data_IF_476562198299
#
_entry.id   IF_476562198299
#
_cell.length_a   1.000
_cell.length_b   1.000
_cell.length_c   1.000
_cell.angle_alpha   90.00
_cell.angle_beta   90.00
_cell.angle_gamma   90.00
#
_symmetry.space_group_name_H-M   'P 1'
#
loop_
_entity.id
_entity.type
_entity.pdbx_description
1 polymer ?
#
# COMPACT_ATOMS: atom_id res chain seq x y z
N UNK A 1 -23.05 26.96 -78.25
CA UNK A 1 -23.90 26.98 -76.76
C UNK A 1 -22.75 26.39 -75.87
N UNK A 2 -22.22 27.64 -74.74
CA UNK A 2 -21.35 27.25 -74.02
C UNK A 2 -21.73 26.33 -72.08
N UNK A 3 -20.63 25.25 -72.50
CA UNK A 3 -21.04 24.50 -70.94
C UNK A 3 -19.28 25.33 -70.84
N UNK A 4 -19.16 25.94 -69.79
CA UNK A 4 -17.94 26.39 -68.73
C UNK A 4 -17.69 25.23 -68.28
N UNK A 5 -16.43 24.83 -67.82
CA UNK A 5 -15.52 24.04 -66.90
C UNK A 5 -15.70 24.64 -65.42
N UNK A 6 -15.76 24.16 -64.39
CA UNK A 6 -14.96 24.42 -63.23
C UNK A 6 -14.55 23.17 -62.27
N UNK A 7 -13.42 23.52 -62.05
CA UNK A 7 -11.74 22.62 -61.61
C UNK A 7 -12.61 21.88 -59.92
N UNK A 8 -11.65 20.92 -60.00
CA UNK A 8 -11.46 20.43 -58.86
C UNK A 8 -12.09 20.18 -57.53
N UNK A 9 -10.78 18.96 -56.98
CA UNK A 9 -11.30 18.73 -55.73
C UNK A 9 -12.69 17.78 -55.11
N UNK A 10 -12.32 16.05 -55.04
CA UNK A 10 -13.08 15.39 -54.41
C UNK A 10 -11.95 14.70 -53.74
N UNK A 11 -11.50 15.32 -52.26
CA UNK A 11 -10.50 15.63 -51.43
C UNK A 11 -11.03 14.08 -51.25
N UNK A 12 -9.61 13.41 -51.38
CA UNK A 12 -9.28 12.00 -51.13
C UNK A 12 -9.20 11.96 -49.26
N UNK A 13 -10.63 11.40 -48.42
CA UNK A 13 -10.51 11.53 -47.43
C UNK A 13 -9.76 10.79 -46.68
N UNK A 14 -8.41 10.24 -46.57
CA UNK A 14 -7.41 9.57 -45.98
C UNK A 14 -7.83 9.87 -44.70
N UNK A 15 -8.67 8.93 -43.75
CA UNK A 15 -8.92 8.71 -42.71
C UNK A 15 -7.19 8.35 -41.81
N UNK A 16 -6.72 8.85 -41.29
CA UNK A 16 -5.22 8.62 -40.62
C UNK A 16 -5.62 8.07 -39.68
N UNK A 17 -6.07 6.85 -39.47
CA UNK A 17 -5.82 5.61 -38.26
C UNK A 17 -4.62 6.01 -37.66
N UNK A 18 -4.64 7.11 -36.93
CA UNK A 18 -3.61 7.23 -36.27
C UNK A 18 -3.86 6.07 -35.04
N UNK A 19 -2.65 4.94 -34.86
CA UNK A 19 -2.32 4.49 -33.67
C UNK A 19 -2.80 4.90 -32.16
N UNK A 20 -3.83 5.07 -31.86
CA UNK A 20 -4.16 5.21 -30.60
C UNK A 20 -3.51 4.26 -29.35
N UNK A 21 -2.24 4.19 -29.44
CA UNK A 21 -1.36 3.28 -28.41
C UNK A 21 -0.04 3.72 -28.58
N UNK A 22 0.28 5.00 -28.53
CA UNK A 22 1.71 4.73 -27.73
C UNK A 22 1.38 5.84 -26.18
N UNK A 23 1.10 4.99 -25.36
CA UNK A 23 0.32 5.18 -24.01
C UNK A 23 1.92 4.13 -23.74
N UNK A 24 2.80 5.13 -24.16
CA UNK A 24 4.27 4.75 -23.43
C UNK A 24 4.29 5.00 -22.12
N UNK A 25 4.25 4.84 -20.88
CA UNK A 25 4.71 4.91 -19.97
C UNK A 25 5.69 6.04 -19.49
N UNK A 26 5.02 7.17 -19.09
CA UNK A 26 5.09 8.42 -18.37
C UNK A 26 6.28 8.22 -17.43
N UNK A 27 7.36 8.46 -17.36
CA UNK A 27 8.50 8.19 -16.25
C UNK A 27 8.26 8.10 -14.96
N UNK A 28 7.90 6.73 -14.40
CA UNK A 28 7.63 6.85 -12.82
C UNK A 28 8.13 7.53 -12.02
N UNK A 29 7.95 8.87 -11.45
CA UNK A 29 9.05 9.81 -10.47
C UNK A 29 9.04 8.82 -9.40
N UNK A 30 10.60 8.01 -9.70
CA UNK A 30 11.04 7.14 -8.38
C UNK A 30 12.18 8.57 -7.79
N UNK A 31 11.63 7.84 -6.81
CA UNK A 31 12.60 8.37 -5.55
C UNK A 31 14.15 7.27 -5.11
N UNK A 32 13.51 6.28 -5.44
CA UNK A 32 14.63 5.43 -5.10
C UNK A 32 14.48 4.40 -5.64
N UNK A 33 15.08 3.26 -5.71
CA UNK A 33 15.06 1.88 -6.28
C UNK A 33 13.86 1.45 -7.29
N UNK A 34 13.18 0.67 -7.08
CA UNK A 34 12.26 0.03 -8.34
C UNK A 34 10.88 0.48 -7.30
N UNK A 35 10.81 1.10 -6.33
CA UNK A 35 9.21 1.18 -5.46
C UNK A 35 9.37 2.54 -5.05
N UNK A 36 10.09 2.97 -4.52
CA UNK A 36 9.82 4.05 -3.94
C UNK A 36 9.76 5.43 -4.92
N UNK A 37 8.64 5.72 -4.50
CA UNK A 37 7.51 6.60 -5.29
C UNK A 37 6.31 6.39 -5.71
N UNK A 38 5.08 7.18 -6.23
CA UNK A 38 3.87 7.03 -6.54
C UNK A 38 3.12 6.28 -7.18
N UNK A 39 2.64 5.00 -6.42
CA UNK A 39 2.30 3.03 -6.68
C UNK A 39 3.13 2.76 -7.95
N UNK A 40 4.51 2.53 -7.58
CA UNK A 40 5.73 2.12 -8.45
C UNK A 40 4.84 0.66 -8.82
N UNK A 41 4.49 -0.01 -7.87
CA UNK A 41 4.01 -1.45 -8.23
C UNK A 41 4.93 -2.37 -9.57
N UNK A 42 6.18 -1.96 -9.09
CA UNK A 42 7.44 -2.65 -10.39
C UNK A 42 7.65 -4.06 -10.34
N UNK A 43 7.66 -4.64 -11.24
CA UNK A 43 7.50 -6.26 -11.39
C UNK A 43 8.78 -6.68 -11.26
N UNK A 44 9.77 -5.95 -10.36
CA UNK A 44 11.25 -6.34 -10.07
C UNK A 44 11.76 -6.52 -8.66
N UNK A 45 12.47 -7.08 -8.27
CA UNK A 45 12.81 -7.53 -6.96
C UNK A 45 13.44 -6.15 -6.50
N UNK A 46 12.71 -5.75 -5.14
CA UNK A 46 13.84 -4.74 -4.11
C UNK A 46 15.11 -4.41 -4.46
N UNK A 47 16.15 -3.45 -5.02
CA UNK A 47 17.15 -3.85 -5.14
C UNK A 47 17.84 -3.30 -3.46
N UNK A 48 17.59 -2.87 -2.40
CA UNK A 48 18.13 -2.59 -1.22
C UNK A 48 16.84 -2.75 0.14
N UNK A 49 16.92 -2.49 1.19
CA UNK A 49 15.99 -2.92 2.62
C UNK A 49 14.89 -1.53 2.52
N UNK A 50 15.58 -0.45 1.87
CA UNK A 50 14.54 1.13 1.87
C UNK A 50 13.65 0.66 0.85
N UNK A 51 14.08 0.37 -0.51
CA UNK A 51 13.02 -0.32 -1.51
C UNK A 51 12.34 -1.06 -1.28
N UNK A 52 12.77 -2.19 -0.48
CA UNK A 52 11.76 -3.35 -0.38
C UNK A 52 10.85 -2.84 0.94
N UNK A 53 11.09 -1.89 1.70
CA UNK A 53 10.01 -1.10 2.76
C UNK A 53 8.64 -0.41 1.88
N UNK A 54 8.85 0.62 0.49
CA UNK A 54 8.39 0.53 -0.51
C UNK A 54 7.57 -0.30 -1.09
N UNK A 55 8.25 -1.35 -1.32
CA UNK A 55 7.18 -2.28 -1.81
C UNK A 55 6.13 -2.86 -1.39
N UNK A 56 6.46 -2.99 0.06
CA UNK A 56 5.55 -3.56 0.94
C UNK A 56 4.43 -2.57 0.97
N UNK A 57 4.74 -1.20 1.21
CA UNK A 57 4.03 0.07 0.58
C UNK A 57 2.67 -0.20 -0.39
N UNK A 58 3.57 -0.05 -0.99
CA UNK A 58 2.67 -0.59 -2.85
C UNK A 58 1.35 -1.61 -3.15
N UNK A 59 2.24 -2.56 -2.37
CA UNK A 59 1.43 -3.82 -2.35
C UNK A 59 0.19 -3.83 -1.10
N UNK A 60 0.50 -3.48 -0.42
CA UNK A 60 -0.36 -2.30 0.61
C UNK A 60 -1.62 -1.75 0.21
N UNK A 61 -1.44 -1.17 -1.29
CA UNK A 61 -2.24 -0.31 -1.71
C UNK A 61 -2.37 -0.89 -3.37
N UNK A 62 -3.18 -1.97 -3.74
CA UNK A 62 -3.15 -2.67 -5.11
C UNK A 62 -3.54 -2.33 -6.13
N UNK A 63 -4.70 -1.13 -5.75
CA UNK A 63 -5.52 -0.53 -6.56
C UNK A 63 -5.09 0.86 -7.24
N UNK A 64 -3.99 1.15 -6.51
CA UNK A 64 -3.20 2.73 -6.74
C UNK A 64 -3.78 3.94 -6.28
N UNK A 65 -5.08 3.52 -5.48
CA UNK A 65 -5.60 4.45 -4.44
C UNK A 65 -4.51 4.97 -3.75
N UNK A 66 -5.40 5.91 -2.48
CA UNK A 66 -4.56 6.24 -1.40
C UNK A 66 -4.15 5.26 -0.80
N UNK A 67 -3.01 5.06 0.15
CA UNK A 67 -3.49 3.68 0.73
C UNK A 67 -3.69 3.96 2.58
N UNK A 68 -4.29 3.23 3.19
CA UNK A 68 -4.81 2.82 4.21
C UNK A 68 -3.42 3.90 5.12
N UNK A 69 -4.35 4.10 6.76
CA UNK A 69 -3.39 5.02 7.73
C UNK A 69 -2.39 3.76 8.21
N UNK A 70 -2.83 2.47 8.02
CA UNK A 70 -2.17 1.28 8.61
C UNK A 70 -1.05 0.91 7.40
N UNK A 71 -1.20 0.92 6.20
CA UNK A 71 0.04 1.22 5.23
C UNK A 71 0.71 2.22 5.64
N UNK A 72 0.63 3.17 5.42
CA UNK A 72 1.34 4.46 5.49
C UNK A 72 2.17 4.54 7.35
N UNK A 73 1.89 4.18 8.31
CA UNK A 73 2.54 3.58 9.49
C UNK A 73 3.48 2.07 9.49
N UNK A 74 3.38 1.07 8.57
CA UNK A 74 3.85 0.33 8.28
C UNK A 74 5.19 0.88 7.77
N UNK A 75 5.33 1.55 6.34
CA UNK A 75 6.27 2.25 5.91
C UNK A 75 7.33 3.14 6.18
N UNK A 76 6.46 4.13 7.09
CA UNK A 76 6.58 4.99 8.48
C UNK A 76 8.19 3.81 9.27
N UNK A 77 7.63 3.15 9.76
CA UNK A 77 8.34 2.07 10.97
C UNK A 77 9.29 1.11 9.84
N UNK A 78 9.08 0.37 8.98
CA UNK A 78 10.50 -0.04 8.28
C UNK A 78 11.22 0.41 7.87
N UNK A 79 10.81 2.10 7.24
CA UNK A 79 11.98 3.14 6.82
C UNK A 79 12.52 3.63 7.91
N UNK A 80 11.92 3.91 8.93
CA UNK A 80 12.80 4.39 10.60
C UNK A 80 13.79 3.21 10.73
N UNK A 81 13.24 1.82 10.48
CA UNK A 81 13.97 0.86 11.17
C UNK A 81 15.40 1.14 10.21
N UNK A 82 15.61 1.06 8.85
CA UNK A 82 16.79 1.40 8.15
C UNK A 82 17.19 2.62 8.33
N UNK A 83 16.70 3.65 8.65
CA UNK A 83 17.62 5.33 8.76
C UNK A 83 18.14 4.53 10.38
N UNK A 84 17.97 3.62 11.36
CA UNK A 84 18.38 3.99 12.25
C UNK A 84 19.86 2.67 12.51
N UNK A 85 19.60 1.80 11.65
CA UNK A 85 20.19 0.51 11.14
C UNK A 85 22.15 1.38 10.76
N UNK A 86 22.93 1.03 11.62
CA UNK A 86 24.32 1.59 11.46
C UNK A 86 25.09 0.53 10.09
N UNK A 87 24.61 -0.70 9.97
CA UNK A 87 24.93 -1.36 8.64
C UNK A 87 24.57 -0.53 7.33
N UNK A 88 23.88 -0.33 7.32
CA UNK A 88 23.38 0.35 5.88
C UNK A 88 24.10 1.73 5.31
N UNK A 89 24.47 2.03 4.26
CA UNK A 89 24.99 3.66 3.81
C UNK A 89 24.32 4.96 4.78
N UNK A 90 25.39 5.65 4.57
CA UNK A 90 24.74 7.37 5.42
C UNK A 90 23.77 7.44 4.16
N UNK A 91 23.78 7.67 3.56
CA UNK A 91 23.25 8.28 2.23
C UNK A 91 21.71 7.63 1.96
N UNK A 92 21.54 6.21 2.14
CA UNK A 92 20.19 5.39 1.94
C UNK A 92 19.77 5.46 3.47
N UNK A 93 20.59 5.75 4.50
CA UNK A 93 19.78 6.31 6.30
C UNK A 93 19.35 7.21 6.44
N UNK A 94 19.98 8.08 5.42
CA UNK A 94 19.66 9.89 5.51
C UNK A 94 18.07 9.74 4.53
N UNK A 95 17.84 9.41 3.02
CA UNK A 95 16.79 9.05 2.53
C UNK A 95 15.92 8.08 2.95
N UNK A 96 16.12 7.09 3.77
CA UNK A 96 15.18 6.51 4.62
C UNK A 96 14.36 7.27 5.51
N UNK A 97 14.95 8.04 6.59
CA UNK A 97 14.36 9.05 6.96
C UNK A 97 13.74 10.37 6.67
N UNK A 98 13.73 10.41 5.25
CA UNK A 98 12.91 11.32 4.44
C UNK A 98 11.73 10.68 4.12
N UNK A 99 11.82 9.63 3.99
CA UNK A 99 11.11 8.45 3.01
C UNK A 99 9.81 8.15 4.32
N UNK A 100 10.56 7.73 5.87
CA UNK A 100 9.35 7.70 6.80
C UNK A 100 8.80 9.17 7.21
N UNK A 101 9.49 10.25 7.53
CA UNK A 101 8.68 11.30 7.44
C UNK A 101 7.55 11.66 6.71
N UNK A 102 7.92 11.15 5.45
CA UNK A 102 7.01 11.74 4.30
C UNK A 102 5.64 10.66 4.61
N UNK A 103 5.84 8.73 5.09
CA UNK A 103 5.26 8.73 5.07
C UNK A 103 4.28 8.77 6.41
N UNK A 104 4.33 9.50 7.66
CA UNK A 104 3.84 9.93 8.56
C UNK A 104 3.02 11.00 8.13
N UNK A 105 3.25 11.55 7.59
CA UNK A 105 2.36 12.91 6.40
C UNK A 105 1.38 12.65 5.62
N UNK A 106 2.01 11.27 4.95
CA UNK A 106 0.85 10.78 3.54
C UNK A 106 -0.87 10.66 3.85
N UNK A 107 -1.62 11.80 2.86
CA UNK A 107 -3.14 11.12 3.42
C UNK A 107 -3.17 9.48 3.18
N UNK A 108 -4.25 9.24 3.92
CA UNK A 108 -5.09 8.22 3.27
C UNK A 108 -6.19 8.35 3.75
N UNK A 109 -6.94 6.92 2.55
CA UNK A 109 -8.24 6.70 2.74
C UNK A 109 -8.82 7.09 4.41
N UNK A 110 -9.91 7.56 4.25
CA UNK A 110 -10.96 7.41 5.23
C UNK A 110 -11.09 6.38 5.93
N UNK A 111 -10.84 5.92 7.19
CA UNK A 111 -10.72 4.22 7.05
C UNK A 111 -12.55 4.05 6.78
N UNK A 112 -12.81 2.73 5.70
CA UNK A 112 -13.92 2.00 5.88
C UNK A 112 -14.29 1.77 7.28
N UNK A 113 -14.95 2.27 7.82
CA UNK A 113 -15.57 1.59 8.97
C UNK A 113 -15.95 0.28 8.97
N UNK A 114 -15.25 -0.82 9.55
CA UNK A 114 -16.13 -2.14 9.98
C UNK A 114 -17.52 -2.29 9.69
N UNK A 115 -18.04 -3.22 8.44
CA UNK A 115 -19.33 -3.18 8.84
C UNK A 115 -19.69 -3.70 9.94
N UNK A 116 -20.54 -3.46 11.31
CA UNK A 116 -21.21 -4.02 12.10
C UNK A 116 -21.30 -5.23 12.27
N UNK A 117 -20.80 -6.33 12.73
CA UNK A 117 -20.83 -7.96 12.53
C UNK A 117 -22.63 -7.78 12.06
N UNK A 118 -23.46 -8.60 11.35
CA UNK A 118 -24.33 -8.92 11.03
C UNK A 118 -24.88 -9.75 12.03
N UNK A 119 -25.93 -9.31 13.52
CA UNK A 119 -26.30 -10.28 14.42
C UNK A 119 -26.94 -11.33 14.09
N UNK A 120 -26.12 -12.22 13.91
CA UNK A 120 -26.74 -13.65 13.70
C UNK A 120 -27.70 -14.19 14.65
N UNK A 121 -29.26 -13.58 14.89
CA UNK A 121 -29.90 -14.33 15.62
C UNK A 121 -29.77 -15.47 15.84
N UNK A 122 -28.80 -16.38 16.76
CA UNK A 122 -28.83 -17.82 16.34
C UNK A 122 -30.50 -18.43 16.98
N UNK A 123 -30.73 -19.38 16.76
CA UNK A 123 -31.89 -19.90 17.86
C UNK A 123 -31.67 -20.99 18.92
N UNK A 124 -32.46 -20.24 19.50
CA UNK A 124 -32.60 -21.75 20.60
C UNK A 124 -31.35 -21.90 21.92
N UNK A 125 -31.58 -21.11 22.90
CA UNK A 125 -30.37 -21.60 23.78
C UNK A 125 -30.90 -22.97 24.57
N UNK A 126 -29.89 -24.29 24.14
CA UNK A 126 -30.47 -25.32 24.62
C UNK A 126 -29.77 -25.72 26.25
N UNK A 127 -30.37 -25.45 27.31
CA UNK A 127 -30.27 -25.82 28.70
C UNK A 127 -28.68 -26.77 28.48
N UNK A 128 -27.67 -26.07 29.17
CA UNK A 128 -26.67 -27.00 29.61
C UNK A 128 -27.03 -27.06 31.04
N UNK A 129 -27.10 -28.53 31.25
CA UNK A 129 -27.41 -29.70 32.56
C UNK A 129 -25.76 -30.14 32.30
N UNK A 130 -24.81 -29.42 32.91
CA UNK A 130 -24.05 -29.82 33.50
C UNK A 130 -23.68 -29.40 34.86
N UNK A 131 -23.36 -30.27 35.97
CA UNK A 131 -23.38 -30.16 37.42
C UNK A 131 -21.70 -29.45 37.89
N UNK A 132 -21.90 -28.83 38.20
CA UNK A 132 -20.20 -28.58 38.87
C UNK A 132 -19.44 -29.63 39.35
N UNK A 133 -18.42 -29.55 39.53
CA UNK A 133 -17.23 -30.31 39.57
C UNK A 133 -16.62 -29.21 40.97
N UNK A 134 -15.75 -30.01 41.67
CA UNK A 134 -15.46 -28.73 42.80
C UNK A 134 -14.07 -28.30 42.92
N UNK A 135 -13.96 -27.06 43.10
CA UNK A 135 -12.67 -26.10 43.71
C UNK A 135 -11.63 -26.33 43.60
N UNK A 136 -10.52 -26.77 42.80
CA UNK A 136 -9.59 -26.69 43.14
C UNK A 136 -8.34 -25.65 43.81
N UNK A 137 -8.75 -25.34 44.03
CA UNK A 137 -7.25 -23.93 45.72
C UNK A 137 -6.20 -24.80 45.62
N UNK A 138 -5.66 -24.33 44.83
CA UNK A 138 -3.95 -23.98 45.46
C UNK A 138 -3.19 -23.10 45.06
N UNK A 139 -3.09 -22.48 45.73
CA UNK A 139 -2.25 -20.94 45.27
C UNK A 139 -0.63 -21.51 45.85
N UNK A 140 0.23 -20.59 44.94
CA UNK A 140 1.25 -19.61 45.40
C UNK A 140 1.99 -18.85 45.03
N UNK A 141 1.75 -17.61 45.21
CA UNK A 141 2.35 -16.86 45.08
C UNK A 141 3.64 -17.04 46.07
N UNK A 142 4.92 -16.62 45.50
CA UNK A 142 6.14 -16.55 46.33
C UNK A 142 7.18 -15.97 44.85
N UNK A 143 7.00 -14.56 44.89
CA UNK A 143 7.98 -13.66 45.27
C UNK A 143 9.15 -13.79 44.88
N UNK A 144 9.67 -12.10 44.82
CA UNK A 144 11.12 -11.26 44.91
C UNK A 144 11.96 -11.45 43.81
N UNK A 145 12.45 -10.29 42.87
CA UNK A 145 13.62 -9.43 43.03
C UNK A 145 14.49 -9.39 41.44
N UNK A 146 14.06 -7.82 41.30
CA UNK A 146 15.10 -7.19 40.45
C UNK A 146 16.82 -7.21 41.58
N UNK A 147 17.72 -5.98 40.60
CA UNK A 147 18.61 -6.88 39.77
C UNK A 147 20.32 -6.00 40.35
N UNK A 148 21.12 -6.97 39.74
CA UNK A 148 22.68 -6.58 39.79
C UNK A 148 22.96 -5.90 38.55
#
# INVERSE_FOLDING_TARGET
>A
MRLSGVTAAALILAALSAPAALAGTAPKALLHGNYCGPGNNAPLAPIDALDEACAHHDACTPDGGLPSKACNLRLQSEAEGVAQDPSQPEDLRAMAGIVASGAAMMPSQPGRRPLAPASVSGPGQVPALFPPGPDADTGAELDDADPE
#
